data_IF_250473997136
#
_entry.id   IF_250473997136
#
_cell.length_a   1.000
_cell.length_b   1.000
_cell.length_c   1.000
_cell.angle_alpha   90.00
_cell.angle_beta   90.00
_cell.angle_gamma   90.00
#
_symmetry.space_group_name_H-M   'P 1'
#
loop_
_entity.id
_entity.type
_entity.pdbx_description
1 polymer ?
2 non-polymer ?
3 non-polymer ?
4 non-polymer ?
5 water ?
#
# COMPACT_ATOMS: atom_id res chain seq x y z
N UNK A 17 -13.84 -20.79 6.31
CA UNK A 17 -13.58 -20.62 4.84
C UNK A 17 -12.95 -19.24 4.55
N UNK A 18 -11.75 -18.93 5.11
CA UNK A 18 -11.14 -17.62 4.89
C UNK A 18 -10.73 -17.53 3.43
N UNK A 19 -10.97 -16.39 2.78
CA UNK A 19 -10.62 -16.16 1.37
C UNK A 19 -9.29 -15.46 1.22
N UNK A 20 -8.67 -15.00 2.30
CA UNK A 20 -7.45 -14.18 2.22
C UNK A 20 -6.44 -14.73 3.24
N UNK A 21 -5.84 -15.88 2.97
CA UNK A 21 -4.91 -16.52 3.93
C UNK A 21 -3.60 -16.94 3.28
N UNK A 22 -3.57 -17.26 1.98
CA UNK A 22 -2.34 -17.75 1.29
C UNK A 22 -1.94 -16.74 0.21
N UNK A 23 -0.65 -16.48 0.06
CA UNK A 23 -0.09 -15.70 -1.05
C UNK A 23 0.57 -16.64 -2.05
N UNK A 24 0.18 -16.50 -3.30
CA UNK A 24 0.72 -17.24 -4.44
C UNK A 24 1.39 -16.29 -5.39
N UNK A 25 2.32 -16.82 -6.18
CA UNK A 25 2.91 -16.08 -7.30
C UNK A 25 1.78 -15.66 -8.24
N UNK A 26 1.66 -14.38 -8.57
CA UNK A 26 0.60 -13.84 -9.44
C UNK A 26 0.74 -14.42 -10.87
N UNK A 27 1.96 -14.75 -11.28
CA UNK A 27 2.22 -15.21 -12.67
C UNK A 27 1.89 -16.70 -12.84
N UNK A 28 2.00 -17.55 -11.84
CA UNK A 28 1.93 -19.02 -12.06
C UNK A 28 1.16 -19.76 -10.98
N UNK A 29 0.92 -19.17 -9.80
CA UNK A 29 0.20 -19.89 -8.74
C UNK A 29 1.05 -20.61 -7.72
N UNK A 30 2.38 -20.61 -7.87
CA UNK A 30 3.28 -21.19 -6.85
C UNK A 30 2.88 -20.67 -5.46
N UNK A 31 2.74 -21.55 -4.49
CA UNK A 31 2.55 -21.17 -3.08
C UNK A 31 3.79 -20.47 -2.54
N UNK A 32 3.64 -19.26 -1.98
CA UNK A 32 4.80 -18.44 -1.53
C UNK A 32 4.74 -18.13 -0.03
N UNK A 33 3.64 -17.59 0.47
CA UNK A 33 3.59 -17.24 1.90
C UNK A 33 2.16 -17.22 2.42
N UNK A 34 1.96 -16.68 3.61
CA UNK A 34 0.67 -16.70 4.33
C UNK A 34 0.50 -15.34 5.00
N UNK A 35 -0.73 -14.88 5.13
CA UNK A 35 -1.02 -13.64 5.88
C UNK A 35 -0.49 -13.80 7.32
N UNK A 36 -0.60 -14.99 7.89
CA UNK A 36 -0.19 -15.25 9.30
C UNK A 36 1.30 -14.99 9.47
N UNK A 37 2.08 -14.99 8.38
CA UNK A 37 3.56 -14.88 8.44
C UNK A 37 3.99 -13.44 8.15
N UNK A 38 3.05 -12.52 7.98
CA UNK A 38 3.44 -11.09 7.87
C UNK A 38 4.22 -10.65 9.12
N UNK A 39 5.23 -9.81 8.95
CA UNK A 39 6.18 -9.40 10.01
C UNK A 39 6.27 -7.87 10.06
N UNK A 40 5.77 -7.21 11.11
CA UNK A 40 5.96 -5.76 11.26
C UNK A 40 7.38 -5.26 11.60
N UNK A 41 8.33 -5.32 10.65
CA UNK A 41 9.72 -4.76 10.74
C UNK A 41 9.66 -3.25 10.99
N UNK A 42 10.25 -2.77 12.08
CA UNK A 42 10.18 -1.35 12.48
C UNK A 42 8.74 -0.87 12.59
N UNK A 43 7.80 -1.74 12.96
CA UNK A 43 6.41 -1.35 13.33
C UNK A 43 5.43 -1.45 12.18
N UNK A 44 5.86 -1.79 10.96
CA UNK A 44 4.94 -1.89 9.79
C UNK A 44 5.36 -3.08 8.93
N UNK A 45 4.41 -3.89 8.45
CA UNK A 45 4.76 -4.98 7.51
C UNK A 45 4.99 -4.42 6.10
N UNK A 46 4.47 -3.20 5.79
CA UNK A 46 4.65 -2.56 4.46
C UNK A 46 5.78 -1.51 4.48
N UNK A 47 6.67 -1.57 3.49
CA UNK A 47 7.83 -0.66 3.32
C UNK A 47 7.90 -0.24 1.85
N UNK A 48 8.03 1.07 1.54
CA UNK A 48 8.10 1.51 0.13
C UNK A 48 9.51 2.04 -0.13
N UNK A 49 10.15 1.52 -1.16
CA UNK A 49 11.61 1.70 -1.38
C UNK A 49 11.88 1.89 -2.86
N UNK A 50 13.03 2.46 -3.20
CA UNK A 50 13.47 2.47 -4.61
C UNK A 50 14.84 1.85 -4.75
N UNK A 51 15.07 1.24 -5.89
CA UNK A 51 16.42 0.74 -6.25
C UNK A 51 17.18 1.86 -6.93
N UNK A 52 18.48 1.64 -7.23
CA UNK A 52 19.29 2.68 -7.87
C UNK A 52 18.78 3.10 -9.25
N UNK A 53 18.01 2.24 -9.93
CA UNK A 53 17.39 2.52 -11.24
C UNK A 53 16.07 3.28 -11.05
N UNK A 54 15.72 3.65 -9.81
CA UNK A 54 14.56 4.51 -9.52
C UNK A 54 13.26 3.74 -9.46
N UNK A 55 13.29 2.42 -9.63
CA UNK A 55 12.06 1.59 -9.60
C UNK A 55 11.55 1.58 -8.16
N UNK A 56 10.26 1.89 -7.99
CA UNK A 56 9.55 1.88 -6.68
C UNK A 56 9.05 0.46 -6.43
N UNK A 57 9.26 -0.04 -5.22
CA UNK A 57 8.69 -1.34 -4.80
C UNK A 57 7.93 -1.13 -3.52
N UNK A 58 6.71 -1.64 -3.48
CA UNK A 58 5.91 -1.73 -2.24
C UNK A 58 6.13 -3.14 -1.68
N UNK A 59 6.90 -3.21 -0.60
CA UNK A 59 7.47 -4.47 -0.05
C UNK A 59 6.68 -4.83 1.21
N UNK A 60 6.23 -6.09 1.27
CA UNK A 60 5.65 -6.69 2.48
C UNK A 60 6.74 -7.58 3.09
N UNK A 61 6.94 -7.44 4.40
CA UNK A 61 7.94 -8.29 5.10
C UNK A 61 7.23 -9.48 5.70
N UNK A 62 7.84 -10.65 5.50
CA UNK A 62 7.33 -11.95 5.98
C UNK A 62 8.45 -12.63 6.76
N UNK A 63 8.05 -13.25 7.87
CA UNK A 63 9.01 -14.03 8.68
C UNK A 63 9.47 -15.27 7.89
N UNK A 64 8.59 -15.77 7.04
CA UNK A 64 8.73 -17.08 6.37
C UNK A 64 8.13 -16.99 4.97
N UNK A 65 8.70 -17.75 4.07
CA UNK A 65 8.19 -17.93 2.70
C UNK A 65 8.71 -19.26 2.20
N UNK A 66 8.10 -19.75 1.17
CA UNK A 66 8.45 -21.03 0.52
C UNK A 66 8.31 -20.83 -1.00
N UNK A 67 8.71 -21.80 -1.78
CA UNK A 67 8.47 -21.81 -3.23
C UNK A 67 9.36 -20.85 -4.00
N UNK A 68 10.34 -20.27 -3.35
CA UNK A 68 11.24 -19.30 -3.97
C UNK A 68 12.52 -20.01 -4.36
N UNK A 69 13.34 -19.33 -5.15
CA UNK A 69 14.72 -19.74 -5.42
C UNK A 69 15.57 -18.53 -5.12
N UNK A 70 16.48 -18.67 -4.15
CA UNK A 70 17.36 -17.56 -3.72
C UNK A 70 18.62 -17.63 -4.57
N UNK A 71 18.98 -16.50 -5.18
CA UNK A 71 20.01 -16.44 -6.26
C UNK A 71 21.31 -15.86 -5.71
N UNK A 72 22.38 -16.62 -5.81
CA UNK A 72 23.74 -16.13 -5.50
C UNK A 72 23.98 -15.97 -4.02
N UNK A 73 24.95 -15.16 -3.69
CA UNK A 73 25.42 -14.95 -2.32
C UNK A 73 24.88 -13.62 -1.85
N UNK A 74 24.75 -13.39 -0.52
CA UNK A 74 24.21 -12.14 -0.03
C UNK A 74 25.13 -10.95 -0.35
N UNK A 75 24.52 -9.78 -0.44
CA UNK A 75 25.21 -8.49 -0.69
C UNK A 75 24.65 -7.45 0.26
N UNK A 76 25.45 -6.58 0.83
CA UNK A 76 24.94 -5.44 1.60
C UNK A 76 24.71 -4.21 0.74
N UNK A 77 25.07 -4.25 -0.55
CA UNK A 77 25.13 -3.04 -1.41
C UNK A 77 23.72 -2.42 -1.52
N UNK A 78 23.59 -1.15 -1.10
CA UNK A 78 22.30 -0.40 -1.15
C UNK A 78 21.20 -1.15 -0.39
N UNK A 79 21.50 -1.98 0.61
CA UNK A 79 20.43 -2.67 1.36
C UNK A 79 19.46 -1.64 1.97
N UNK A 80 18.16 -1.91 1.79
CA UNK A 80 17.07 -1.07 2.32
C UNK A 80 16.90 -1.27 3.81
N UNK A 81 17.50 -2.31 4.39
CA UNK A 81 17.28 -2.67 5.81
C UNK A 81 18.64 -2.72 6.52
N UNK A 82 18.83 -1.80 7.46
CA UNK A 82 20.11 -1.57 8.17
C UNK A 82 20.56 -2.89 8.79
N UNK A 83 21.78 -3.34 8.47
CA UNK A 83 22.37 -4.54 9.09
C UNK A 83 22.05 -5.83 8.34
N UNK A 84 21.27 -5.78 7.26
CA UNK A 84 20.94 -7.00 6.47
C UNK A 84 21.56 -6.95 5.08
N UNK A 85 21.94 -8.13 4.62
CA UNK A 85 22.46 -8.42 3.29
C UNK A 85 21.30 -9.08 2.55
N UNK A 86 21.20 -8.80 1.27
CA UNK A 86 20.07 -9.31 0.45
C UNK A 86 20.53 -10.33 -0.56
N UNK A 87 19.58 -11.22 -0.89
CA UNK A 87 19.70 -12.14 -2.05
C UNK A 87 18.39 -12.02 -2.82
N UNK A 88 18.51 -12.01 -4.13
CA UNK A 88 17.30 -11.97 -5.01
C UNK A 88 16.50 -13.25 -4.78
N UNK A 89 15.20 -13.12 -4.67
CA UNK A 89 14.24 -14.24 -4.49
C UNK A 89 13.36 -14.30 -5.75
N UNK A 90 13.57 -15.33 -6.56
CA UNK A 90 12.67 -15.59 -7.70
C UNK A 90 11.60 -16.58 -7.28
N UNK A 91 10.45 -16.53 -7.94
CA UNK A 91 9.48 -17.63 -7.90
C UNK A 91 10.25 -18.87 -8.34
N UNK A 92 10.26 -19.95 -7.53
CA UNK A 92 11.00 -21.15 -7.87
C UNK A 92 10.36 -21.93 -9.03
N UNK A 93 9.13 -21.62 -9.36
CA UNK A 93 8.41 -22.28 -10.46
C UNK A 93 8.64 -21.50 -11.75
N UNK A 94 8.30 -20.22 -11.79
CA UNK A 94 8.24 -19.47 -13.08
C UNK A 94 9.38 -18.47 -13.24
N UNK A 95 10.18 -18.21 -12.20
CA UNK A 95 11.31 -17.28 -12.29
C UNK A 95 10.92 -15.82 -12.15
N UNK A 96 9.65 -15.51 -11.91
CA UNK A 96 9.20 -14.12 -11.63
C UNK A 96 10.02 -13.56 -10.45
N UNK A 97 10.50 -12.33 -10.56
CA UNK A 97 11.21 -11.71 -9.43
C UNK A 97 10.21 -11.28 -8.34
N UNK A 98 10.14 -12.01 -7.23
CA UNK A 98 9.12 -11.76 -6.21
C UNK A 98 9.65 -10.92 -5.05
N UNK A 99 10.97 -10.82 -4.90
CA UNK A 99 11.54 -9.96 -3.86
C UNK A 99 12.95 -10.37 -3.49
N UNK A 100 13.22 -10.34 -2.19
CA UNK A 100 14.58 -10.56 -1.63
C UNK A 100 14.46 -11.35 -0.33
N UNK A 101 15.48 -12.16 -0.07
CA UNK A 101 15.74 -12.72 1.26
C UNK A 101 16.82 -11.88 1.94
N UNK A 102 16.56 -11.53 3.19
CA UNK A 102 17.48 -10.74 4.01
C UNK A 102 18.09 -11.62 5.09
N UNK A 103 19.38 -11.48 5.30
CA UNK A 103 20.10 -12.27 6.32
C UNK A 103 21.26 -11.44 6.89
N UNK A 104 21.94 -12.01 7.87
CA UNK A 104 23.15 -11.39 8.42
C UNK A 104 22.87 -10.33 9.49
N UNK A 105 21.59 -10.09 9.82
CA UNK A 105 21.20 -9.05 10.77
C UNK A 105 20.90 -9.61 12.14
N UNK A 106 20.09 -8.85 12.92
CA UNK A 106 19.77 -9.14 14.35
C UNK A 106 18.26 -8.94 14.60
N UNK A 107 17.62 -9.91 15.27
CA UNK A 107 16.23 -9.79 15.81
C UNK A 107 15.32 -9.16 14.75
N UNK A 108 14.98 -9.88 13.66
CA UNK A 108 15.47 -11.23 13.40
C UNK A 108 16.74 -11.30 12.54
N UNK A 109 17.40 -12.45 12.53
CA UNK A 109 18.62 -12.67 11.72
C UNK A 109 18.26 -12.63 10.25
N UNK A 110 17.07 -13.14 9.89
CA UNK A 110 16.61 -13.27 8.51
C UNK A 110 15.12 -12.88 8.38
N UNK A 111 14.71 -12.52 7.18
CA UNK A 111 13.27 -12.32 6.81
C UNK A 111 13.20 -12.23 5.28
N UNK A 112 11.97 -12.19 4.77
CA UNK A 112 11.74 -12.00 3.31
C UNK A 112 11.04 -10.66 3.07
N UNK A 113 11.52 -9.93 2.08
CA UNK A 113 10.82 -8.73 1.60
C UNK A 113 10.26 -9.01 0.23
N UNK A 114 8.95 -9.18 0.13
CA UNK A 114 8.29 -9.60 -1.13
C UNK A 114 7.53 -8.42 -1.73
N UNK A 115 7.51 -8.36 -3.05
CA UNK A 115 6.84 -7.26 -3.78
C UNK A 115 5.33 -7.54 -3.80
N UNK A 116 4.54 -6.72 -3.12
CA UNK A 116 3.10 -7.00 -2.85
C UNK A 116 2.36 -7.33 -4.15
N UNK A 117 2.54 -6.48 -5.18
CA UNK A 117 1.72 -6.55 -6.41
C UNK A 117 2.18 -7.73 -7.29
N UNK A 118 3.19 -8.50 -6.90
CA UNK A 118 3.61 -9.69 -7.66
C UNK A 118 3.03 -10.95 -7.04
N UNK A 119 2.23 -10.79 -5.98
CA UNK A 119 1.56 -11.92 -5.29
C UNK A 119 0.06 -11.81 -5.50
N UNK A 120 -0.63 -12.92 -5.36
CA UNK A 120 -2.10 -12.96 -5.32
C UNK A 120 -2.51 -13.61 -4.01
N UNK A 121 -3.51 -13.06 -3.34
CA UNK A 121 -3.96 -13.54 -2.02
C UNK A 121 -5.27 -14.31 -2.20
N UNK A 122 -5.41 -15.40 -1.47
CA UNK A 122 -6.57 -16.29 -1.68
C UNK A 122 -6.70 -17.33 -0.57
N UNK A 123 -7.67 -18.22 -0.72
CA UNK A 123 -7.96 -19.22 0.30
C UNK A 123 -6.85 -20.28 0.40
N UNK A 124 -6.78 -20.98 1.54
CA UNK A 124 -5.78 -22.03 1.82
C UNK A 124 -6.04 -23.22 0.88
N UNK B 20 -13.90 15.31 -11.52
CA UNK B 20 -14.97 14.28 -11.57
C UNK B 20 -14.53 13.20 -12.57
N UNK B 21 -13.63 12.33 -12.13
CA UNK B 21 -13.16 11.16 -12.92
C UNK B 21 -14.08 9.95 -12.62
N UNK B 22 -14.58 9.28 -13.67
CA UNK B 22 -15.58 8.17 -13.50
C UNK B 22 -15.02 6.89 -14.10
N UNK B 23 -15.53 5.77 -13.60
CA UNK B 23 -15.27 4.43 -14.14
C UNK B 23 -16.52 3.97 -14.85
N UNK B 24 -16.37 3.59 -16.10
CA UNK B 24 -17.50 3.11 -16.92
C UNK B 24 -17.29 1.63 -17.20
N UNK B 25 -18.38 0.94 -17.42
CA UNK B 25 -18.31 -0.42 -17.94
C UNK B 25 -17.55 -0.37 -19.27
N UNK B 26 -16.49 -1.17 -19.37
CA UNK B 26 -15.66 -1.18 -20.61
C UNK B 26 -16.48 -1.69 -21.80
N UNK B 27 -17.46 -2.58 -21.57
CA UNK B 27 -18.22 -3.22 -22.67
C UNK B 27 -19.30 -2.26 -23.22
N UNK B 28 -20.03 -1.50 -22.40
CA UNK B 28 -21.17 -0.69 -22.92
C UNK B 28 -21.08 0.80 -22.60
N UNK B 29 -20.18 1.21 -21.71
CA UNK B 29 -19.98 2.62 -21.36
C UNK B 29 -20.83 3.11 -20.20
N UNK B 30 -21.69 2.27 -19.63
CA UNK B 30 -22.54 2.71 -18.52
C UNK B 30 -21.64 3.25 -17.41
N UNK B 31 -21.97 4.39 -16.82
CA UNK B 31 -21.29 4.85 -15.59
C UNK B 31 -21.49 3.84 -14.46
N UNK B 32 -20.39 3.43 -13.80
CA UNK B 32 -20.46 2.44 -12.69
C UNK B 32 -19.96 3.02 -11.38
N UNK B 33 -18.80 3.66 -11.37
CA UNK B 33 -18.31 4.21 -10.09
C UNK B 33 -17.43 5.43 -10.38
N UNK B 34 -16.82 5.98 -9.33
CA UNK B 34 -16.16 7.30 -9.36
C UNK B 34 -14.80 7.17 -8.68
N UNK B 35 -13.79 7.90 -9.13
CA UNK B 35 -12.52 7.96 -8.41
C UNK B 35 -12.74 8.44 -6.96
N UNK B 36 -13.68 9.35 -6.74
CA UNK B 36 -13.93 9.92 -5.39
C UNK B 36 -14.38 8.79 -4.44
N UNK B 37 -14.85 7.67 -4.96
CA UNK B 37 -15.42 6.57 -4.16
C UNK B 37 -14.39 5.47 -3.97
N UNK B 38 -13.16 5.63 -4.48
CA UNK B 38 -12.14 4.61 -4.20
C UNK B 38 -11.96 4.42 -2.70
N UNK B 39 -11.79 3.17 -2.25
CA UNK B 39 -11.85 2.81 -0.82
C UNK B 39 -10.62 1.95 -0.50
N UNK B 40 -9.66 2.44 0.29
CA UNK B 40 -8.48 1.65 0.66
C UNK B 40 -8.74 0.60 1.75
N UNK B 41 -9.42 -0.49 1.41
CA UNK B 41 -9.69 -1.65 2.31
C UNK B 41 -8.36 -2.30 2.70
N UNK B 42 -8.11 -2.48 4.00
CA UNK B 42 -6.82 -2.95 4.52
C UNK B 42 -5.64 -2.14 3.99
N UNK B 43 -5.82 -0.84 3.70
CA UNK B 43 -4.73 0.10 3.39
C UNK B 43 -4.45 0.26 1.89
N UNK B 44 -5.15 -0.47 1.02
CA UNK B 44 -4.90 -0.38 -0.46
C UNK B 44 -6.23 -0.47 -1.17
N UNK B 45 -6.47 0.34 -2.21
CA UNK B 45 -7.71 0.15 -3.03
C UNK B 45 -7.53 -1.03 -4.00
N UNK B 46 -6.30 -1.43 -4.33
CA UNK B 46 -6.02 -2.59 -5.23
C UNK B 46 -5.71 -3.86 -4.44
N UNK B 47 -6.35 -4.96 -4.81
CA UNK B 47 -6.20 -6.29 -4.19
C UNK B 47 -6.07 -7.28 -5.35
N UNK B 48 -4.91 -7.90 -5.45
CA UNK B 48 -4.73 -9.06 -6.37
C UNK B 48 -5.09 -10.30 -5.57
N UNK B 49 -6.07 -11.04 -6.07
CA UNK B 49 -6.72 -12.16 -5.32
C UNK B 49 -6.92 -13.34 -6.26
N UNK B 50 -7.05 -14.52 -5.68
CA UNK B 50 -7.44 -15.73 -6.45
C UNK B 50 -8.59 -16.40 -5.72
N UNK B 51 -9.36 -17.15 -6.49
CA UNK B 51 -10.55 -17.88 -5.98
C UNK B 51 -10.20 -19.36 -5.85
N UNK B 52 -11.10 -20.18 -5.29
CA UNK B 52 -10.82 -21.61 -5.12
C UNK B 52 -10.56 -22.37 -6.43
N UNK B 53 -11.07 -21.84 -7.55
CA UNK B 53 -10.85 -22.40 -8.90
C UNK B 53 -9.49 -21.96 -9.45
N UNK B 54 -8.77 -21.12 -8.72
CA UNK B 54 -7.41 -20.71 -9.13
C UNK B 54 -7.44 -19.53 -10.09
N UNK B 55 -8.59 -18.92 -10.35
CA UNK B 55 -8.69 -17.74 -11.23
C UNK B 55 -8.12 -16.52 -10.47
N UNK B 56 -7.35 -15.67 -11.17
CA UNK B 56 -6.70 -14.49 -10.54
C UNK B 56 -7.38 -13.21 -11.01
N UNK B 57 -7.69 -12.32 -10.07
CA UNK B 57 -8.37 -11.05 -10.37
C UNK B 57 -7.60 -9.90 -9.75
N UNK B 58 -7.62 -8.76 -10.41
CA UNK B 58 -7.08 -7.51 -9.85
C UNK B 58 -8.26 -6.62 -9.55
N UNK B 59 -8.57 -6.49 -8.27
CA UNK B 59 -9.82 -5.87 -7.74
C UNK B 59 -9.49 -4.51 -7.17
N UNK B 60 -10.28 -3.50 -7.52
CA UNK B 60 -10.26 -2.16 -6.91
C UNK B 60 -11.53 -2.01 -6.06
N UNK B 61 -11.37 -1.50 -4.85
CA UNK B 61 -12.50 -1.33 -3.91
C UNK B 61 -13.07 0.09 -4.05
N UNK B 62 -14.40 0.17 -4.11
CA UNK B 62 -15.14 1.44 -4.19
C UNK B 62 -16.23 1.42 -3.11
N UNK B 63 -16.53 2.55 -2.52
CA UNK B 63 -17.54 2.65 -1.42
C UNK B 63 -18.93 2.41 -1.98
N UNK B 64 -19.22 2.98 -3.13
CA UNK B 64 -20.54 2.95 -3.79
C UNK B 64 -20.30 2.65 -5.27
N UNK B 65 -21.38 2.32 -5.94
CA UNK B 65 -21.44 2.10 -7.39
C UNK B 65 -22.87 2.27 -7.81
N UNK B 66 -23.07 2.36 -9.10
CA UNK B 66 -24.40 2.47 -9.70
C UNK B 66 -24.41 1.64 -10.99
N UNK B 67 -25.60 1.35 -11.46
CA UNK B 67 -25.71 0.74 -12.80
C UNK B 67 -25.38 -0.73 -12.80
N UNK B 68 -25.16 -1.35 -11.65
CA UNK B 68 -24.92 -2.80 -11.59
C UNK B 68 -26.23 -3.55 -11.29
N UNK B 69 -26.19 -4.86 -11.46
CA UNK B 69 -27.26 -5.77 -11.02
C UNK B 69 -26.56 -6.84 -10.20
N UNK B 70 -26.93 -6.93 -8.92
CA UNK B 70 -26.39 -7.94 -8.00
C UNK B 70 -27.25 -9.19 -8.11
N UNK B 71 -26.60 -10.34 -8.26
CA UNK B 71 -27.26 -11.65 -8.57
C UNK B 71 -27.13 -12.56 -7.34
N UNK B 72 -28.23 -13.13 -6.89
CA UNK B 72 -28.21 -14.17 -5.85
C UNK B 72 -28.19 -13.60 -4.45
N UNK B 73 -28.21 -14.49 -3.46
CA UNK B 73 -28.13 -14.14 -2.03
C UNK B 73 -26.67 -14.00 -1.68
N UNK B 74 -26.31 -13.15 -0.69
CA UNK B 74 -24.94 -13.04 -0.22
C UNK B 74 -24.37 -14.37 0.27
N UNK B 75 -23.06 -14.58 0.07
CA UNK B 75 -22.36 -15.79 0.54
C UNK B 75 -21.12 -15.36 1.32
N UNK B 76 -20.85 -16.06 2.42
CA UNK B 76 -19.61 -15.85 3.18
C UNK B 76 -18.47 -16.73 2.70
N UNK B 77 -18.73 -17.65 1.77
CA UNK B 77 -17.74 -18.70 1.42
C UNK B 77 -16.52 -18.06 0.76
N UNK B 78 -15.34 -18.22 1.35
CA UNK B 78 -14.04 -17.79 0.75
C UNK B 78 -14.08 -16.32 0.37
N UNK B 79 -14.79 -15.53 1.19
CA UNK B 79 -14.76 -14.06 1.00
C UNK B 79 -13.31 -13.55 1.07
N UNK B 80 -12.93 -12.70 0.12
CA UNK B 80 -11.60 -12.05 0.12
C UNK B 80 -11.51 -10.98 1.23
N UNK B 81 -12.64 -10.57 1.81
CA UNK B 81 -12.68 -9.49 2.82
C UNK B 81 -13.32 -10.00 4.10
N UNK B 82 -12.50 -10.24 5.10
CA UNK B 82 -12.88 -10.76 6.45
C UNK B 82 -14.04 -9.92 6.98
N UNK B 83 -15.12 -10.58 7.37
CA UNK B 83 -16.31 -9.95 7.96
C UNK B 83 -17.38 -9.60 6.95
N UNK B 84 -17.15 -9.83 5.65
CA UNK B 84 -18.13 -9.48 4.60
C UNK B 84 -18.56 -10.72 3.84
N UNK B 85 -19.81 -10.70 3.39
CA UNK B 85 -20.37 -11.63 2.38
C UNK B 85 -20.29 -10.97 1.02
N UNK B 86 -20.22 -11.76 -0.02
CA UNK B 86 -20.14 -11.27 -1.41
C UNK B 86 -21.36 -11.68 -2.21
N UNK B 87 -21.66 -10.85 -3.19
CA UNK B 87 -22.68 -11.14 -4.23
C UNK B 87 -22.09 -10.71 -5.56
N UNK B 88 -22.26 -11.53 -6.59
CA UNK B 88 -21.80 -11.22 -7.96
C UNK B 88 -22.46 -9.93 -8.44
N UNK B 89 -21.67 -9.07 -9.09
CA UNK B 89 -22.13 -7.77 -9.65
C UNK B 89 -21.93 -7.79 -11.16
N UNK B 90 -23.03 -7.73 -11.91
CA UNK B 90 -22.98 -7.59 -13.37
C UNK B 90 -23.31 -6.15 -13.75
N UNK B 91 -22.80 -5.66 -14.87
CA UNK B 91 -23.34 -4.42 -15.48
C UNK B 91 -24.86 -4.63 -15.68
N UNK B 92 -25.70 -3.73 -15.15
CA UNK B 92 -27.15 -3.83 -15.30
C UNK B 92 -27.62 -3.65 -16.73
N UNK B 93 -26.83 -2.97 -17.54
CA UNK B 93 -27.18 -2.61 -18.93
C UNK B 93 -26.76 -3.72 -19.89
N UNK B 94 -25.54 -4.27 -19.77
CA UNK B 94 -24.99 -5.22 -20.75
C UNK B 94 -24.67 -6.60 -20.19
N UNK B 95 -24.68 -6.81 -18.87
CA UNK B 95 -24.44 -8.14 -18.27
C UNK B 95 -22.98 -8.46 -18.05
N UNK B 96 -22.04 -7.58 -18.44
CA UNK B 96 -20.60 -7.81 -18.17
C UNK B 96 -20.36 -8.10 -16.68
N UNK B 97 -19.54 -9.08 -16.35
CA UNK B 97 -19.22 -9.36 -14.92
C UNK B 97 -18.18 -8.36 -14.43
N UNK B 98 -18.60 -7.37 -13.63
CA UNK B 98 -17.71 -6.26 -13.25
C UNK B 98 -17.08 -6.49 -11.89
N UNK B 99 -17.63 -7.38 -11.06
CA UNK B 99 -17.02 -7.67 -9.75
C UNK B 99 -18.02 -8.24 -8.76
N UNK B 100 -17.95 -7.74 -7.54
CA UNK B 100 -18.75 -8.20 -6.39
C UNK B 100 -19.17 -7.03 -5.50
N UNK B 101 -20.28 -7.21 -4.84
CA UNK B 101 -20.74 -6.33 -3.75
C UNK B 101 -20.50 -7.06 -2.44
N UNK B 102 -19.96 -6.39 -1.46
CA UNK B 102 -19.65 -6.90 -0.12
C UNK B 102 -20.58 -6.23 0.88
N UNK B 103 -21.09 -7.04 1.79
CA UNK B 103 -22.05 -6.54 2.81
C UNK B 103 -21.87 -7.30 4.13
N UNK B 104 -22.49 -6.79 5.17
CA UNK B 104 -22.58 -7.48 6.46
C UNK B 104 -21.47 -7.09 7.41
N UNK B 105 -20.61 -6.16 7.03
CA UNK B 105 -19.50 -5.68 7.88
C UNK B 105 -19.87 -4.44 8.68
N UNK B 106 -18.85 -3.76 9.22
CA UNK B 106 -18.92 -2.43 9.87
C UNK B 106 -17.83 -1.52 9.29
N UNK B 107 -18.15 -0.24 9.09
CA UNK B 107 -17.18 0.82 8.70
C UNK B 107 -16.26 0.30 7.60
N UNK B 108 -16.75 0.14 6.35
CA UNK B 108 -18.15 0.37 6.02
C UNK B 108 -19.01 -0.89 6.06
N UNK B 109 -20.33 -0.75 6.11
CA UNK B 109 -21.24 -1.92 6.15
C UNK B 109 -21.19 -2.62 4.79
N UNK B 110 -21.04 -1.84 3.71
CA UNK B 110 -21.03 -2.35 2.33
C UNK B 110 -19.97 -1.63 1.50
N UNK B 111 -19.52 -2.28 0.45
CA UNK B 111 -18.61 -1.72 -0.56
C UNK B 111 -18.58 -2.64 -1.76
N UNK B 112 -17.91 -2.22 -2.82
CA UNK B 112 -17.77 -2.98 -4.07
C UNK B 112 -16.29 -3.34 -4.29
N UNK B 113 -16.05 -4.54 -4.78
CA UNK B 113 -14.75 -4.92 -5.36
C UNK B 113 -14.95 -5.12 -6.83
N UNK B 114 -14.43 -4.20 -7.63
CA UNK B 114 -14.66 -4.22 -9.09
C UNK B 114 -13.36 -4.60 -9.80
N UNK B 115 -13.51 -5.34 -10.87
CA UNK B 115 -12.37 -5.85 -11.67
C UNK B 115 -11.83 -4.71 -12.53
N UNK B 116 -10.63 -4.22 -12.20
CA UNK B 116 -10.08 -2.99 -12.83
C UNK B 116 -10.08 -3.11 -14.36
N UNK B 117 -9.68 -4.27 -14.90
CA UNK B 117 -9.56 -4.53 -16.36
C UNK B 117 -10.90 -4.39 -17.09
N UNK B 118 -12.01 -4.50 -16.37
CA UNK B 118 -13.36 -4.51 -16.98
C UNK B 118 -14.01 -3.15 -16.92
N UNK B 119 -13.28 -2.17 -16.42
CA UNK B 119 -13.74 -0.78 -16.32
C UNK B 119 -12.88 0.09 -17.24
N UNK B 120 -13.41 1.22 -17.61
CA UNK B 120 -12.66 2.25 -18.35
C UNK B 120 -12.73 3.54 -17.55
N UNK B 121 -11.59 4.14 -17.24
CA UNK B 121 -11.57 5.41 -16.48
C UNK B 121 -11.57 6.56 -17.47
N UNK B 122 -12.33 7.60 -17.18
CA UNK B 122 -12.30 8.81 -18.00
C UNK B 122 -13.10 9.95 -17.39
N UNK B 123 -13.14 11.10 -18.07
CA UNK B 123 -13.88 12.26 -17.56
C UNK B 123 -15.40 12.01 -17.59
N UNK B 124 -16.13 12.64 -16.66
CA UNK B 124 -17.59 12.53 -16.54
C UNK B 124 -18.27 13.14 -17.78
N UNK C 19 21.31 2.63 1.10
CA UNK C 19 20.08 2.25 0.34
C UNK C 19 18.85 3.04 0.76
N UNK C 20 18.92 3.74 1.90
CA UNK C 20 17.78 4.53 2.41
C UNK C 20 18.16 6.01 2.72
N UNK C 21 18.90 6.69 1.85
CA UNK C 21 19.44 8.05 2.13
C UNK C 21 18.60 9.18 1.52
N UNK C 22 17.78 8.92 0.50
CA UNK C 22 16.90 9.96 -0.12
C UNK C 22 15.44 9.59 0.12
N UNK C 23 14.63 10.58 0.47
CA UNK C 23 13.21 10.38 0.81
C UNK C 23 12.36 11.02 -0.28
N UNK C 24 11.46 10.23 -0.85
CA UNK C 24 10.62 10.62 -1.99
C UNK C 24 9.15 10.44 -1.63
N UNK C 25 8.28 11.13 -2.33
CA UNK C 25 6.83 10.84 -2.30
C UNK C 25 6.57 9.38 -2.67
N UNK C 26 5.85 8.65 -1.83
CA UNK C 26 5.46 7.24 -2.05
C UNK C 26 4.57 7.10 -3.29
N UNK C 27 3.76 8.11 -3.59
CA UNK C 27 2.72 8.00 -4.65
C UNK C 27 3.36 8.24 -6.02
N UNK C 28 4.31 9.17 -6.14
CA UNK C 28 4.79 9.61 -7.49
C UNK C 28 6.31 9.63 -7.61
N UNK C 29 7.05 9.60 -6.50
CA UNK C 29 8.53 9.56 -6.54
C UNK C 29 9.19 10.93 -6.50
N UNK C 30 8.42 12.02 -6.43
CA UNK C 30 8.98 13.38 -6.23
C UNK C 30 10.06 13.35 -5.12
N UNK C 31 11.23 13.89 -5.39
CA UNK C 31 12.30 14.00 -4.38
C UNK C 31 11.89 15.02 -3.32
N UNK C 32 11.96 14.66 -2.04
CA UNK C 32 11.49 15.57 -0.94
C UNK C 32 12.63 15.94 0.02
N UNK C 33 13.37 14.96 0.53
CA UNK C 33 14.42 15.29 1.51
C UNK C 33 15.47 14.18 1.57
N UNK C 34 16.40 14.31 2.50
CA UNK C 34 17.56 13.38 2.54
C UNK C 34 17.97 13.20 3.99
N UNK C 35 18.59 12.07 4.25
CA UNK C 35 19.00 11.65 5.61
C UNK C 35 19.89 12.71 6.23
N UNK C 36 20.74 13.41 5.46
CA UNK C 36 21.63 14.49 5.97
C UNK C 36 20.83 15.57 6.70
N UNK C 37 19.54 15.73 6.34
CA UNK C 37 18.71 16.84 6.88
C UNK C 37 17.79 16.30 7.98
N UNK C 38 17.86 15.00 8.30
CA UNK C 38 17.05 14.47 9.43
C UNK C 38 17.50 15.19 10.70
N UNK C 39 16.56 15.44 11.60
CA UNK C 39 16.87 15.91 12.97
C UNK C 39 16.62 14.79 13.97
N UNK C 40 17.67 14.20 14.60
CA UNK C 40 17.49 13.23 15.67
C UNK C 40 17.02 13.83 17.00
N UNK C 41 16.21 13.12 17.78
CA UNK C 41 15.98 13.43 19.20
C UNK C 41 16.45 12.22 20.00
N UNK C 42 17.55 12.38 20.74
CA UNK C 42 18.28 11.26 21.36
C UNK C 42 18.59 10.18 20.32
N UNK C 43 18.07 8.97 20.55
CA UNK C 43 18.31 7.78 19.73
C UNK C 43 17.24 7.54 18.68
N UNK C 44 16.29 8.48 18.51
CA UNK C 44 15.11 8.32 17.63
C UNK C 44 15.20 9.25 16.43
N UNK C 45 15.02 8.71 15.22
CA UNK C 45 14.80 9.53 14.01
C UNK C 45 13.29 9.79 13.88
N UNK C 46 12.47 8.83 14.32
CA UNK C 46 10.99 8.81 14.19
C UNK C 46 10.33 9.30 15.49
N UNK C 47 9.22 10.01 15.39
CA UNK C 47 8.38 10.41 16.55
C UNK C 47 6.99 9.79 16.35
N UNK C 48 6.55 8.99 17.33
CA UNK C 48 5.20 8.37 17.30
C UNK C 48 4.26 9.38 17.95
N UNK C 49 3.25 9.80 17.20
CA UNK C 49 2.30 10.86 17.62
C UNK C 49 0.88 10.44 17.26
N UNK C 50 -0.08 10.98 17.97
CA UNK C 50 -1.52 10.68 17.70
C UNK C 50 -2.22 12.00 17.39
N UNK C 51 -3.02 12.01 16.34
CA UNK C 51 -3.90 13.17 16.05
C UNK C 51 -5.01 13.17 17.09
N UNK C 52 -5.85 14.22 17.12
CA UNK C 52 -6.92 14.29 18.12
C UNK C 52 -7.89 13.09 18.11
N UNK C 53 -8.04 12.43 16.96
CA UNK C 53 -8.91 11.25 16.78
C UNK C 53 -8.20 9.99 17.26
N UNK C 54 -6.94 10.09 17.70
CA UNK C 54 -6.19 8.94 18.24
C UNK C 54 -5.51 8.12 17.15
N UNK C 55 -5.52 8.57 15.90
CA UNK C 55 -4.81 7.87 14.80
C UNK C 55 -3.30 8.09 14.97
N UNK C 56 -2.50 7.04 14.74
CA UNK C 56 -1.02 7.04 14.94
C UNK C 56 -0.34 7.52 13.66
N UNK C 57 0.64 8.40 13.81
CA UNK C 57 1.58 8.79 12.73
C UNK C 57 3.00 8.55 13.24
N UNK C 58 3.87 8.11 12.35
CA UNK C 58 5.33 8.09 12.59
C UNK C 58 5.91 9.23 11.77
N UNK C 59 6.39 10.26 12.47
CA UNK C 59 6.84 11.54 11.85
C UNK C 59 8.37 11.61 11.90
N UNK C 60 8.98 11.91 10.74
CA UNK C 60 10.40 12.26 10.63
C UNK C 60 10.52 13.78 10.54
N UNK C 61 11.41 14.39 11.33
CA UNK C 61 11.66 15.85 11.23
C UNK C 61 12.91 16.11 10.39
N UNK C 62 12.82 17.05 9.46
CA UNK C 62 13.89 17.44 8.54
C UNK C 62 14.08 18.95 8.61
N UNK C 63 15.32 19.39 8.61
CA UNK C 63 15.68 20.82 8.65
C UNK C 63 15.32 21.47 7.31
N UNK C 64 15.43 20.72 6.22
CA UNK C 64 15.21 21.22 4.84
C UNK C 64 14.42 20.21 4.05
N UNK C 65 13.68 20.66 3.07
CA UNK C 65 12.93 19.80 2.15
C UNK C 65 12.73 20.58 0.85
N UNK C 66 12.41 19.85 -0.19
CA UNK C 66 12.10 20.44 -1.52
C UNK C 66 10.86 19.74 -2.06
N UNK C 67 10.30 20.34 -3.11
CA UNK C 67 9.30 19.60 -3.90
C UNK C 67 7.94 19.55 -3.22
N UNK C 68 7.76 20.30 -2.13
CA UNK C 68 6.45 20.35 -1.47
C UNK C 68 5.70 21.60 -1.92
N UNK C 69 4.42 21.65 -1.55
CA UNK C 69 3.62 22.88 -1.72
C UNK C 69 2.95 23.11 -0.37
N UNK C 70 3.23 24.24 0.27
CA UNK C 70 2.68 24.56 1.59
C UNK C 70 1.38 25.32 1.40
N UNK C 71 0.31 24.87 2.05
CA UNK C 71 -1.09 25.32 1.80
C UNK C 71 -1.57 26.10 3.02
N UNK C 72 -2.12 27.29 2.81
CA UNK C 72 -2.97 27.98 3.80
C UNK C 72 -2.17 28.61 4.92
N UNK C 73 -2.86 29.06 5.95
CA UNK C 73 -2.27 29.81 7.08
C UNK C 73 -1.82 28.83 8.14
N UNK C 74 -0.78 29.17 8.94
CA UNK C 74 -0.37 28.33 10.07
C UNK C 74 -1.49 28.15 11.09
N UNK C 75 -1.47 27.00 11.78
CA UNK C 75 -2.40 26.69 12.90
C UNK C 75 -1.58 26.15 14.07
N UNK C 76 -1.93 26.54 15.28
CA UNK C 76 -1.33 25.96 16.51
C UNK C 76 -2.12 24.77 17.01
N UNK C 77 -3.26 24.45 16.40
CA UNK C 77 -4.27 23.54 17.01
C UNK C 77 -3.64 22.13 17.11
N UNK C 78 -3.61 21.61 18.34
CA UNK C 78 -3.10 20.26 18.66
C UNK C 78 -1.69 20.04 18.10
N UNK C 79 -0.87 21.09 18.02
CA UNK C 79 0.51 20.93 17.48
C UNK C 79 1.27 19.89 18.30
N UNK C 80 1.92 18.95 17.62
CA UNK C 80 2.75 17.90 18.26
C UNK C 80 4.05 18.48 18.81
N UNK C 81 4.40 19.71 18.42
CA UNK C 81 5.69 20.34 18.81
C UNK C 81 5.37 21.65 19.53
N UNK C 82 5.61 21.67 20.84
CA UNK C 82 5.29 22.82 21.72
C UNK C 82 5.96 24.07 21.17
N UNK C 83 5.19 25.14 20.93
CA UNK C 83 5.70 26.43 20.45
C UNK C 83 5.77 26.55 18.94
N UNK C 84 5.32 25.54 18.20
CA UNK C 84 5.30 25.59 16.71
C UNK C 84 3.87 25.51 16.19
N UNK C 85 3.61 26.28 15.14
CA UNK C 85 2.38 26.18 14.32
C UNK C 85 2.69 25.35 13.08
N UNK C 86 1.68 24.65 12.59
CA UNK C 86 1.86 23.78 11.40
C UNK C 86 1.08 24.34 10.21
N UNK C 87 1.61 24.05 9.03
CA UNK C 87 0.98 24.29 7.71
C UNK C 87 1.04 22.98 6.94
N UNK C 88 -0.04 22.61 6.27
CA UNK C 88 -0.11 21.37 5.49
C UNK C 88 0.91 21.44 4.36
N UNK C 89 1.63 20.34 4.17
CA UNK C 89 2.65 20.19 3.10
C UNK C 89 2.19 19.08 2.16
N UNK C 90 1.89 19.45 0.91
CA UNK C 90 1.54 18.46 -0.13
C UNK C 90 2.75 18.19 -1.01
N UNK C 91 2.80 17.00 -1.60
CA UNK C 91 3.71 16.74 -2.74
C UNK C 91 3.41 17.79 -3.83
N UNK C 92 4.41 18.55 -4.28
CA UNK C 92 4.20 19.55 -5.35
C UNK C 92 3.93 18.90 -6.70
N UNK C 93 4.25 17.62 -6.85
CA UNK C 93 4.08 16.91 -8.15
C UNK C 93 2.71 16.26 -8.23
N UNK C 94 2.24 15.57 -7.17
CA UNK C 94 0.99 14.77 -7.26
C UNK C 94 -0.09 15.22 -6.26
N UNK C 95 0.23 16.08 -5.30
CA UNK C 95 -0.77 16.59 -4.32
C UNK C 95 -0.94 15.70 -3.11
N UNK C 96 -0.25 14.56 -3.03
CA UNK C 96 -0.31 13.67 -1.83
C UNK C 96 0.02 14.48 -0.56
N UNK C 97 -0.74 14.28 0.51
CA UNK C 97 -0.41 14.94 1.80
C UNK C 97 0.77 14.24 2.47
N UNK C 98 1.94 14.85 2.47
CA UNK C 98 3.19 14.18 2.98
C UNK C 98 3.49 14.61 4.43
N UNK C 99 2.94 15.72 4.88
CA UNK C 99 3.19 16.14 6.28
C UNK C 99 2.89 17.60 6.49
N UNK C 100 3.77 18.26 7.25
CA UNK C 100 3.56 19.66 7.72
C UNK C 100 4.87 20.42 7.72
N UNK C 101 4.76 21.72 7.55
CA UNK C 101 5.85 22.67 7.85
C UNK C 101 5.56 23.28 9.21
N UNK C 102 6.55 23.31 10.08
CA UNK C 102 6.44 23.89 11.44
C UNK C 102 7.22 25.19 11.48
N UNK C 103 6.64 26.18 12.18
CA UNK C 103 7.25 27.53 12.25
C UNK C 103 6.88 28.18 13.58
N UNK C 104 7.59 29.27 13.88
CA UNK C 104 7.26 30.16 15.00
C UNK C 104 8.02 29.79 16.25
N UNK C 105 8.87 28.77 16.20
CA UNK C 105 9.65 28.32 17.38
C UNK C 105 11.04 28.95 17.42
N UNK C 106 11.92 28.37 18.25
CA UNK C 106 13.36 28.70 18.39
C UNK C 106 14.20 27.42 18.30
N UNK C 107 15.34 27.48 17.63
CA UNK C 107 16.37 26.40 17.59
C UNK C 107 15.68 25.05 17.40
N UNK C 108 15.16 24.73 16.19
CA UNK C 108 15.15 25.66 15.07
C UNK C 108 13.84 26.47 14.96
N UNK C 109 13.87 27.56 14.20
CA UNK C 109 12.67 28.41 13.98
C UNK C 109 11.63 27.59 13.21
N UNK C 110 12.12 26.82 12.25
CA UNK C 110 11.28 26.07 11.28
C UNK C 110 11.88 24.69 11.00
N UNK C 111 11.01 23.78 10.62
CA UNK C 111 11.41 22.43 10.16
C UNK C 111 10.20 21.81 9.48
N UNK C 112 10.42 20.64 8.87
CA UNK C 112 9.37 19.86 8.19
C UNK C 112 9.17 18.56 8.96
N UNK C 113 7.92 18.26 9.29
CA UNK C 113 7.52 16.98 9.92
C UNK C 113 6.79 16.16 8.89
N UNK C 114 7.42 15.09 8.40
CA UNK C 114 6.88 14.30 7.28
C UNK C 114 6.45 12.93 7.77
N UNK C 115 5.33 12.46 7.22
CA UNK C 115 4.74 11.16 7.62
C UNK C 115 5.55 10.03 6.97
N UNK C 116 6.20 9.19 7.76
CA UNK C 116 6.97 8.00 7.28
C UNK C 116 6.18 7.18 6.26
N UNK C 117 4.90 6.91 6.52
CA UNK C 117 4.04 6.03 5.68
C UNK C 117 3.63 6.73 4.38
N UNK C 118 4.03 7.98 4.14
CA UNK C 118 3.72 8.70 2.89
C UNK C 118 4.98 8.84 2.05
N UNK C 119 6.11 8.30 2.52
CA UNK C 119 7.42 8.46 1.87
C UNK C 119 7.94 7.10 1.43
N UNK C 120 8.86 7.13 0.47
CA UNK C 120 9.64 5.98 0.01
C UNK C 120 11.12 6.35 0.18
N UNK C 121 11.97 5.39 0.50
CA UNK C 121 13.41 5.63 0.73
C UNK C 121 14.20 4.92 -0.34
N UNK C 122 15.28 5.57 -0.77
CA UNK C 122 16.21 4.94 -1.72
C UNK C 122 17.61 5.52 -1.64
N UNK C 123 18.52 4.94 -2.42
CA UNK C 123 19.93 5.35 -2.41
C UNK C 123 20.12 6.74 -3.03
N UNK C 124 21.25 7.37 -2.68
CA UNK C 124 21.66 8.68 -3.24
C UNK C 124 21.91 8.54 -4.75
X LIG D 1 5.66 -17.88 -10.43
X LIG E 1 18.63 -1.23 -3.79
X LIG E 1 18.39 -2.38 -3.41
X LIG E 1 18.24 -2.69 -2.07
X LIG E 1 18.36 -3.52 -4.38
X LIG E 1 17.40 -4.60 -3.89
X LIG E 1 17.74 -5.06 -2.47
X LIG E 1 17.92 -3.92 -1.53
X LIG E 1 17.72 -4.02 -0.33
X LIG E 1 17.99 -3.04 -5.74
X LIG E 1 19.12 -3.14 -6.60
X LIG E 1 20.09 -3.65 -5.96
X LIG E 1 19.78 -4.05 -4.55
X LIG E 1 21.42 -3.86 -6.56
X LIG E 1 21.65 -4.91 -7.46
X LIG E 1 20.60 -5.81 -7.90
X LIG E 1 19.59 -5.92 -7.22
X LIG E 1 20.80 -6.47 -8.91
X LIG E 1 22.93 -5.11 -7.98
X LIG E 1 23.97 -4.30 -7.57
X LIG E 1 23.76 -3.29 -6.66
X LIG E 1 22.49 -3.07 -6.14
X LIG F 1 12.53 -5.99 -11.44
X LIG F 1 13.90 -5.50 -10.97
X LIG F 1 12.63 -6.49 -12.87
X LIG F 1 11.53 -4.85 -11.35
X LIG F 1 12.06 -7.12 -10.54
X LIG G 1 -22.12 -2.65 -19.47
X LIG H 1 -13.21 -16.52 -3.98
X LIG H 1 -14.06 -15.60 -4.05
X LIG H 1 -14.15 -14.64 -3.08
X LIG H 1 -15.08 -15.53 -5.15
X LIG H 1 -15.39 -14.08 -5.50
X LIG H 1 -15.74 -13.23 -4.29
X LIG H 1 -14.85 -13.46 -3.12
X LIG H 1 -14.72 -12.64 -2.24
X LIG H 1 -14.53 -16.18 -6.35
X LIG H 1 -15.18 -17.42 -6.54
X LIG H 1 -16.19 -17.49 -5.77
X LIG H 1 -16.26 -16.39 -4.75
X LIG H 1 -17.24 -18.50 -5.98
X LIG H 1 -17.49 -19.48 -5.01
X LIG H 1 -16.73 -19.59 -3.81
X LIG H 1 -17.25 -20.13 -2.83
X LIG H 1 -15.61 -19.12 -3.81
X LIG H 1 -18.49 -20.44 -5.20
X LIG H 1 -19.26 -20.38 -6.36
X LIG H 1 -19.03 -19.42 -7.31
X LIG H 1 -18.05 -18.44 -7.12
X LIG I 1 -15.26 -14.38 -14.96
X LIG I 1 -13.93 -14.18 -15.67
X LIG I 1 -15.01 -14.77 -13.52
X LIG I 1 -16.06 -13.08 -15.03
X LIG I 1 -16.05 -15.50 -15.65
X LIG J 1 3.83 12.86 -5.11
X LIG K 1 -2.67 16.48 15.62
X LIG K 1 -2.03 17.07 14.76
X LIG K 1 -0.84 17.65 15.06
X LIG K 1 -2.50 17.20 13.34
X LIG K 1 -1.29 17.20 12.40
X LIG K 1 -0.29 18.29 12.76
X LIG K 1 0.02 18.34 14.23
X LIG K 1 1.00 18.89 14.69
X LIG K 1 -3.40 16.08 12.99
X LIG K 1 -4.71 16.57 12.72
X LIG K 1 -4.70 17.85 12.70
X LIG K 1 -3.40 18.45 13.19
X LIG K 1 -5.82 18.66 12.18
X LIG K 1 -6.43 19.65 12.97
X LIG K 1 -6.10 19.88 14.35
X LIG K 1 -6.38 20.97 14.82
X LIG K 1 -5.59 18.98 14.99
X LIG K 1 -7.44 20.44 12.43
X LIG K 1 -7.83 20.25 11.12
X LIG K 1 -7.21 19.30 10.33
X LIG K 1 -6.19 18.52 10.84
#
# INVERSE_FOLDING_TARGET
>A
AMPLDAGGQNSTQMVLAPGASIFRCRQCGQTISRRDWLLPMGGDHEHVVFNPAGMIFRVWCFSLAQGLRLIGAPSGEFSWFKGYDWTIALCGQCGSHLGWHYEGGSQPQTFFGLIKDRLAEGPAD
>B
AMPLDAGGQNSTQMVLAPGASIFRCRQCGQTISRRDWLLPMGGDHEHVVFNPAGMIFRVWCFSLAQGLRLIGAPSGEFSWFKGYDWTIALCGQCGSHLGWHYEGGSQPQTFFGLIKDRLAEGPAD
>C
AMPLDAGGQNSTQMVLAPGASIFRCRQCGQTISRRDWLLPMGGDHEHVVFNPAGMIFRVWCFSLAQGLRLIGAPSGEFSWFKGYDWTIALCGQCGSHLGWHYEGGSQPQTFFGLIKDRLAEGPAD
>D hetero
1 ZN ZN
>E hetero
1 A1HZ3 O5 C13 N1 C4 C3 C2 C1 O1 O4 N3 C6 C5 C7 C12 N2 O3 O2 C11 C10 C9 C8
>F hetero
1 PO4 P O1 O2 O3 O4
>G hetero
1 ZN ZN
>H hetero
1 A1HZ3 O5 C13 N1 C4 C3 C2 C1 O1 O4 N3 C6 C5 C7 C12 N2 O3 O2 C11 C10 C9 C8
>I hetero
1 PO4 P O1 O2 O3 O4
>J hetero
1 ZN ZN
>K hetero
1 A1HZ3 O5 C13 N1 C4 C3 C2 C1 O1 O4 N3 C6 C5 C7 C12 N2 O3 O2 C11 C10 C9 C8
#
